data_IF_007791559972
#
_entry.id   IF_007791559972
#
_cell.length_a   1.000
_cell.length_b   1.000
_cell.length_c   1.000
_cell.angle_alpha   90.00
_cell.angle_beta   90.00
_cell.angle_gamma   90.00
#
_symmetry.space_group_name_H-M   'P 1'
#
loop_
_entity.id
_entity.type
_entity.pdbx_description
1 polymer ?
#
# COMPACT_ATOMS: atom_id res chain seq x y z
N UNK A 1 28.76 4.52 -14.41
CA UNK A 1 29.50 4.29 -13.78
C UNK A 1 29.36 2.93 -12.95
N UNK A 2 30.01 1.66 -13.55
CA UNK A 2 30.11 0.43 -12.92
C UNK A 2 30.83 0.19 -11.43
N UNK A 3 30.61 0.62 -10.66
CA UNK A 3 31.13 0.19 -9.23
C UNK A 3 31.93 -1.37 -9.13
N UNK A 4 33.10 -1.03 -9.15
CA UNK A 4 33.83 -2.34 -9.43
C UNK A 4 34.24 -2.64 -7.78
N UNK A 5 33.33 -3.33 -7.32
CA UNK A 5 33.40 -4.02 -5.83
C UNK A 5 33.68 -5.15 -5.47
N UNK A 6 34.76 -5.26 -4.70
CA UNK A 6 35.56 -6.30 -4.06
C UNK A 6 35.00 -7.21 -2.63
N UNK A 7 34.42 -8.42 -3.58
CA UNK A 7 33.69 -8.87 -2.16
C UNK A 7 34.59 -9.85 -1.61
N UNK A 8 35.83 -10.70 -1.96
CA UNK A 8 36.60 -11.60 -1.90
C UNK A 8 37.07 -11.87 -0.34
N UNK A 9 36.89 -10.48 0.14
CA UNK A 9 37.44 -10.78 1.55
C UNK A 9 36.34 -10.90 2.35
N UNK A 10 35.24 -10.30 2.04
CA UNK A 10 33.94 -10.96 2.79
C UNK A 10 33.31 -12.52 2.81
N UNK A 11 33.73 -13.01 1.48
CA UNK A 11 33.54 -14.35 1.24
C UNK A 11 34.78 -15.38 1.97
N UNK A 12 36.13 -14.52 2.08
CA UNK A 12 37.04 -15.21 2.58
C UNK A 12 36.32 -15.66 4.33
N UNK A 13 35.88 -14.45 4.76
CA UNK A 13 35.10 -14.58 6.40
C UNK A 13 34.32 -15.16 6.65
N UNK A 14 33.39 -15.14 5.56
CA UNK A 14 31.91 -16.30 5.37
C UNK A 14 32.56 -17.49 5.35
N UNK A 15 33.57 -18.08 4.40
CA UNK A 15 34.57 -19.29 4.76
C UNK A 15 35.60 -19.35 6.42
N UNK A 16 35.92 -18.62 6.27
CA UNK A 16 36.36 -18.98 7.76
C UNK A 16 35.35 -19.05 9.44
N UNK A 17 34.37 -18.32 9.25
CA UNK A 17 33.32 -18.56 9.98
C UNK A 17 32.40 -19.78 10.17
N UNK A 18 32.66 -20.72 8.84
CA UNK A 18 31.57 -21.71 8.93
C UNK A 18 30.05 -21.35 8.29
N UNK A 19 29.85 -20.04 8.24
CA UNK A 19 28.13 -19.33 7.83
C UNK A 19 28.05 -19.57 6.23
N UNK A 20 26.48 -20.08 6.33
CA UNK A 20 26.16 -20.13 4.83
C UNK A 20 26.31 -19.17 4.43
N UNK A 21 26.47 -18.84 2.93
CA UNK A 21 26.23 -17.70 2.28
C UNK A 21 24.96 -17.54 1.63
N UNK A 22 24.65 -16.33 1.65
CA UNK A 22 23.01 -15.33 1.87
C UNK A 22 23.11 -14.59 0.81
N UNK A 23 22.15 -14.48 0.03
CA UNK A 23 21.60 -13.73 -1.01
C UNK A 23 21.73 -11.88 -0.26
N UNK A 24 21.74 -11.19 -0.55
CA UNK A 24 21.99 -9.82 -0.28
C UNK A 24 21.77 -8.99 -1.61
N UNK A 25 21.10 -8.07 -1.29
CA UNK A 25 20.87 -6.18 -2.09
C UNK A 25 21.78 -5.60 -1.91
N UNK A 26 22.38 -4.95 -2.53
CA UNK A 26 23.25 -4.02 -1.86
C UNK A 26 22.37 -2.65 -2.62
N UNK A 27 21.36 -1.59 -1.82
CA UNK A 27 20.32 -0.63 -2.26
C UNK A 27 21.31 0.45 -1.89
N UNK A 28 21.26 1.33 -2.77
CA UNK A 28 22.07 3.05 -2.50
C UNK A 28 21.68 3.03 -1.30
N UNK A 29 22.69 3.67 -0.47
CA UNK A 29 22.41 4.62 0.25
C UNK A 29 21.51 5.87 0.35
N UNK A 30 20.73 6.00 0.95
CA UNK A 30 19.45 6.70 0.64
C UNK A 30 20.03 8.26 0.83
N UNK A 31 20.18 9.07 0.32
CA UNK A 31 21.24 10.50 0.37
C UNK A 31 20.56 10.91 1.34
N UNK A 32 21.51 11.74 2.26
CA UNK A 32 21.01 12.34 3.44
C UNK A 32 19.76 13.52 3.46
N UNK A 33 19.64 14.06 2.12
CA UNK A 33 18.58 15.35 1.93
C UNK A 33 17.79 14.43 1.71
N UNK A 34 17.36 13.16 1.45
CA UNK A 34 16.16 12.11 1.90
C UNK A 34 15.91 11.55 2.93
N UNK A 35 16.65 11.24 3.65
CA UNK A 35 16.56 10.94 5.47
C UNK A 35 16.12 12.48 6.05
N UNK A 36 16.37 13.77 5.98
CA UNK A 36 16.56 14.16 6.15
C UNK A 36 14.42 14.97 5.56
N UNK A 37 14.51 15.26 5.13
CA UNK A 37 13.14 14.66 4.00
C UNK A 37 12.20 13.62 4.97
N UNK A 38 12.54 12.63 5.18
CA UNK A 38 11.58 11.89 5.89
C UNK A 38 11.40 12.16 7.51
N UNK A 39 12.16 12.92 8.17
CA UNK A 39 12.39 12.90 9.42
C UNK A 39 11.32 14.51 9.43
N UNK A 40 11.55 15.04 8.96
CA UNK A 40 10.40 16.59 8.62
C UNK A 40 9.13 15.58 8.41
N UNK A 41 9.00 15.15 6.64
CA UNK A 41 7.81 14.61 6.64
C UNK A 41 7.29 14.11 8.16
N UNK A 42 7.68 13.65 8.78
CA UNK A 42 7.11 12.53 10.30
C UNK A 42 6.87 13.49 11.11
N UNK A 43 7.16 14.69 11.45
CA UNK A 43 6.62 15.77 11.78
C UNK A 43 5.65 16.16 11.30
N UNK A 44 6.06 16.38 9.94
CA UNK A 44 4.80 17.20 9.43
C UNK A 44 5.11 18.64 8.82
N UNK A 45 5.18 18.45 7.48
CA UNK A 45 5.62 19.95 6.85
C UNK A 45 3.69 20.31 6.38
N UNK A 46 3.77 21.87 6.77
CA UNK A 46 3.02 22.63 6.31
C UNK A 46 3.05 22.96 4.64
N UNK A 47 2.23 22.87 3.78
CA UNK A 47 1.91 22.98 2.49
C UNK A 47 1.00 23.61 2.25
N UNK A 48 0.43 24.36 1.11
CA UNK A 48 -0.61 24.74 0.21
C UNK A 48 -1.40 23.82 -0.62
N UNK A 49 -1.87 23.59 -0.82
CA UNK A 49 -3.10 22.44 -1.62
C UNK A 49 -2.70 22.32 -3.22
N UNK A 50 -2.41 23.12 -3.78
CA UNK A 50 -1.66 22.81 -4.86
C UNK A 50 -0.38 22.13 -5.13
N UNK A 51 0.73 22.28 -4.20
CA UNK A 51 1.70 21.42 -3.34
C UNK A 51 1.91 20.11 -3.55
N UNK A 52 0.54 19.89 -3.08
CA UNK A 52 0.30 18.33 -2.55
C UNK A 52 0.22 17.81 -3.93
N UNK A 53 0.55 16.33 -3.98
CA UNK A 53 0.92 15.38 -5.61
C UNK A 53 -0.44 14.49 -4.89
N UNK A 54 -1.08 14.26 -6.05
CA UNK A 54 -2.13 12.95 -6.12
C UNK A 54 -2.18 12.08 -7.46
N UNK A 55 -0.93 11.82 -8.06
CA UNK A 55 -0.71 11.20 -9.30
C UNK A 55 -1.20 9.95 -9.24
N UNK A 56 -1.42 9.25 -7.77
CA UNK A 56 -1.95 8.13 -8.09
C UNK A 56 -3.03 7.78 -7.56
N UNK A 57 -3.85 9.13 -7.72
CA UNK A 57 -4.92 8.97 -6.56
C UNK A 57 -5.29 8.84 -5.35
N UNK A 58 -4.01 8.44 -4.37
CA UNK A 58 -3.53 8.44 -3.43
C UNK A 58 -2.60 10.00 -3.16
N UNK A 59 -3.15 10.57 -1.64
CA UNK A 59 -1.67 11.50 -1.24
C UNK A 59 -0.50 11.59 -1.39
N UNK A 60 0.31 12.06 -1.84
CA UNK A 60 1.87 11.64 -2.14
C UNK A 60 2.65 13.22 -2.15
N UNK A 61 3.64 12.94 -1.43
CA UNK A 61 4.61 14.21 -1.56
C UNK A 61 6.27 13.58 -1.85
N UNK A 62 6.84 14.03 -3.05
CA UNK A 62 7.86 13.32 -3.28
C UNK A 62 8.71 11.68 -3.48
N UNK A 63 7.28 10.97 -4.12
CA UNK A 63 6.96 9.78 -4.00
C UNK A 63 6.84 8.74 -3.10
N UNK A 64 6.41 9.16 -2.00
CA UNK A 64 6.14 9.10 -0.61
C UNK A 64 4.83 9.00 -0.67
N UNK A 65 3.84 8.16 0.02
CA UNK A 65 2.27 7.81 0.72
C UNK A 65 2.43 9.30 1.99
N UNK A 66 1.70 9.91 1.84
CA UNK A 66 1.35 10.76 2.86
C UNK A 66 0.06 11.33 3.19
N UNK A 67 -0.27 11.65 4.19
CA UNK A 67 -2.03 12.23 4.51
C UNK A 67 -1.25 13.58 4.51
N UNK A 68 -3.01 14.10 4.80
CA UNK A 68 -3.16 15.71 4.34
C UNK A 68 -3.87 15.79 5.57
N UNK A 69 -3.98 16.83 6.86
CA UNK A 69 -5.10 17.75 7.49
C UNK A 69 -5.04 19.29 7.57
N UNK A 70 -6.07 19.58 7.82
CA UNK A 70 -6.36 20.94 8.35
C UNK A 70 -5.81 21.42 10.08
N UNK A 71 -4.79 22.04 10.18
CA UNK A 71 -4.40 21.92 11.41
C UNK A 71 -5.50 22.93 12.54
N UNK A 72 -5.75 24.01 12.00
CA UNK A 72 -7.09 25.12 12.05
C UNK A 72 -8.18 24.43 12.53
N UNK A 73 -8.85 24.31 13.41
CA UNK A 73 -9.86 23.84 14.10
C UNK A 73 -10.93 25.00 14.90
N UNK A 74 -11.73 25.83 14.14
CA UNK A 74 -13.31 26.52 14.18
C UNK A 74 -13.59 26.24 15.63
N UNK A 75 -14.06 24.98 15.88
CA UNK A 75 -14.29 24.08 17.51
C UNK A 75 -13.59 23.73 18.10
N UNK A 76 -12.14 24.10 17.78
CA UNK A 76 -11.10 23.27 18.41
C UNK A 76 -11.46 22.86 19.75
N UNK A 77 -12.06 23.01 21.17
CA UNK A 77 -12.38 22.31 22.36
C UNK A 77 -13.14 21.31 22.36
N UNK A 78 -14.18 20.83 20.82
CA UNK A 78 -14.59 19.89 20.75
C UNK A 78 -14.15 19.38 20.37
N UNK A 79 -13.36 19.73 19.06
CA UNK A 79 -11.79 18.36 18.30
C UNK A 79 -11.29 17.72 19.37
N UNK A 80 -10.78 18.79 20.61
CA UNK A 80 -9.76 18.32 21.79
C UNK A 80 -10.65 17.10 22.65
N UNK A 81 -11.58 17.33 22.51
CA UNK A 81 -12.43 16.12 23.63
C UNK A 81 -12.96 14.78 22.86
N UNK A 82 -13.25 15.22 21.56
CA UNK A 82 -13.63 14.12 20.80
C UNK A 82 -13.01 14.64 19.39
N UNK A 83 -12.14 13.61 18.50
CA UNK A 83 -11.40 14.16 17.49
C UNK A 83 -12.51 13.72 16.14
N UNK A 84 -13.35 13.05 17.10
CA UNK A 84 -14.39 12.80 15.64
C UNK A 84 -15.51 14.34 15.37
N UNK A 85 -15.12 15.56 16.29
CA UNK A 85 -15.91 16.24 15.78
C UNK A 85 -14.74 17.58 15.16
N UNK A 86 -13.18 17.15 15.15
CA UNK A 86 -12.82 17.96 14.52
C UNK A 86 -12.84 17.77 13.13
N UNK A 87 -12.06 18.57 12.14
CA UNK A 87 -11.41 18.60 10.82
C UNK A 87 -11.20 16.72 10.56
N UNK A 88 -10.96 16.56 9.33
CA UNK A 88 -11.09 14.93 9.03
C UNK A 88 -9.71 14.95 7.79
N UNK A 89 -8.80 13.98 8.99
CA UNK A 89 -7.38 14.03 7.69
C UNK A 89 -8.03 13.10 6.55
N UNK A 90 -7.15 13.64 5.10
CA UNK A 90 -7.52 12.38 3.99
C UNK A 90 -6.27 12.19 3.65
N UNK A 91 -6.54 10.97 2.91
CA UNK A 91 -5.59 9.69 1.98
C UNK A 91 -5.85 9.88 0.88
N UNK A 92 -6.20 10.44 -0.84
CA UNK A 92 -6.62 10.09 -1.92
C UNK A 92 -7.15 11.61 -1.97
N UNK A 93 -7.20 11.92 -3.51
CA UNK A 93 -8.06 12.77 -3.55
C UNK A 93 -9.65 12.62 -4.22
N UNK A 94 -9.98 12.98 -2.56
CA UNK A 94 -11.40 13.07 -2.74
C UNK A 94 -11.90 13.97 -3.12
N UNK A 95 -13.30 13.96 -3.39
CA UNK A 95 -14.43 15.37 -3.86
C UNK A 95 -13.79 16.24 -3.23
N UNK A 96 -13.72 16.81 -1.50
CA UNK A 96 -13.57 17.27 -1.22
C UNK A 96 -12.04 18.30 -0.96
N UNK A 97 -11.29 17.38 -1.56
CA UNK A 97 -9.75 18.32 -1.89
C UNK A 97 -9.75 18.29 -3.04
N UNK A 98 -10.64 17.87 -4.03
CA UNK A 98 -10.84 18.74 -5.49
C UNK A 98 -11.48 20.23 -5.13
N UNK A 99 -12.56 19.88 -4.40
CA UNK A 99 -13.47 21.21 -4.43
C UNK A 99 -12.53 22.00 -3.24
N UNK A 100 -11.63 22.15 -2.50
CA UNK A 100 -10.56 22.87 -1.97
C UNK A 100 -9.61 23.42 -2.85
N UNK A 101 -9.18 22.46 -3.60
CA UNK A 101 -8.02 23.37 -4.97
C UNK A 101 -8.69 24.12 -5.59
N UNK A 102 -9.72 23.84 -6.18
CA UNK A 102 -10.59 24.98 -6.72
C UNK A 102 -11.22 26.09 -6.10
N UNK A 103 -11.46 26.30 -4.87
CA UNK A 103 -11.61 27.51 -4.30
C UNK A 103 -10.35 28.50 -3.74
N UNK A 104 -9.05 27.75 -3.82
CA UNK A 104 -7.82 28.70 -3.33
C UNK A 104 -8.67 29.24 -1.80
N UNK A 105 -8.22 28.49 -0.71
CA UNK A 105 -8.90 28.75 0.65
C UNK A 105 -8.31 29.41 1.37
N UNK A 106 -6.78 29.74 0.59
CA UNK A 106 -5.61 30.20 1.67
C UNK A 106 -5.47 29.20 2.76
N UNK A 107 -5.87 28.19 2.97
CA UNK A 107 -5.84 27.42 4.21
C UNK A 107 -4.59 26.60 4.12
N UNK A 108 -3.88 26.58 5.05
CA UNK A 108 -2.21 25.50 5.26
C UNK A 108 -2.60 23.91 5.84
N UNK A 109 -1.94 23.18 5.12
CA UNK A 109 -2.54 21.92 5.01
C UNK A 109 -1.31 21.57 5.90
N UNK A 110 -1.11 20.66 6.65
CA UNK A 110 0.13 19.75 6.89
C UNK A 110 -0.02 18.46 6.44
N UNK A 111 0.88 17.91 5.29
CA UNK A 111 1.16 16.73 4.67
C UNK A 111 2.59 15.76 5.72
N UNK A 112 2.39 14.77 6.46
CA UNK A 112 2.93 13.78 6.96
C UNK A 112 2.70 12.11 6.53
N UNK A 113 3.78 11.94 7.11
CA UNK A 113 3.72 9.98 7.16
C UNK A 113 3.56 9.58 8.78
N UNK A 114 3.18 10.54 9.60
CA UNK A 114 3.27 9.96 11.05
C UNK A 114 2.32 8.64 11.09
N UNK A 115 2.10 7.61 11.53
CA UNK A 115 1.31 6.85 11.49
C UNK A 115 1.03 6.71 12.89
N UNK A 116 1.22 7.39 13.83
CA UNK A 116 0.98 7.51 15.76
C UNK A 116 -0.49 7.81 15.32
N UNK A 117 -1.04 8.41 14.64
CA UNK A 117 -3.04 8.60 14.80
C UNK A 117 -2.81 9.63 15.69
N UNK A 118 -1.67 10.45 16.11
CA UNK A 118 -1.97 11.76 16.92
C UNK A 118 -1.42 13.26 15.82
N UNK A 119 -2.69 13.84 15.99
CA UNK A 119 -2.96 15.01 14.68
C UNK A 119 -2.45 15.98 15.69
N UNK A 120 -1.03 17.20 16.02
CA UNK A 120 -1.44 18.27 16.02
C UNK A 120 -2.62 19.10 15.56
N UNK A 121 -2.96 20.29 16.15
CA UNK A 121 -4.33 20.95 15.65
C UNK A 121 -4.17 22.00 16.90
N UNK A 122 -4.42 23.12 16.03
CA UNK A 122 -4.73 24.16 17.32
C UNK A 122 -6.35 25.15 16.36
N UNK A 123 -6.64 26.46 17.41
CA UNK A 123 -7.67 27.16 16.91
C UNK A 123 -8.35 28.29 18.23
N UNK A 124 -9.05 28.77 18.14
CA UNK A 124 -9.30 29.58 19.12
C UNK A 124 -10.36 29.58 20.16
N UNK A 125 -10.11 29.19 21.24
CA UNK A 125 -11.39 28.93 22.48
C UNK A 125 -12.32 29.95 22.20
N UNK A 126 -13.81 29.52 22.34
CA UNK A 126 -14.96 30.32 21.83
C UNK A 126 -15.10 31.61 23.00
N UNK A 127 -14.99 31.18 24.28
CA UNK A 127 -15.40 32.43 25.64
C UNK A 127 -14.28 33.19 25.79
N UNK A 128 -12.83 33.40 24.53
CA UNK A 128 -12.32 34.49 25.09
C UNK A 128 -10.97 34.88 23.95
N UNK A 129 -11.47 33.99 22.65
CA UNK A 129 -10.37 34.30 21.94
C UNK A 129 -9.10 33.96 22.01
N UNK A 130 -8.43 33.27 22.69
CA UNK A 130 -7.32 32.49 23.25
C UNK A 130 -7.10 31.65 22.19
N UNK A 131 -5.87 31.45 21.65
CA UNK A 131 -5.17 30.57 20.80
C UNK A 131 -5.04 29.27 21.74
N UNK A 132 -5.44 27.84 21.53
CA UNK A 132 -5.02 27.05 21.79
C UNK A 132 -4.54 26.07 21.16
N UNK A 133 -4.04 25.06 21.68
CA UNK A 133 -3.24 23.65 20.83
C UNK A 133 -3.23 22.51 21.52
N UNK A 134 -3.11 21.65 20.40
CA UNK A 134 -3.12 20.07 21.64
C UNK A 134 -3.01 18.81 20.33
N UNK A 135 -3.09 17.71 20.92
CA UNK A 135 -2.44 16.72 19.83
C UNK A 135 -4.34 15.50 19.84
N UNK A 136 -4.64 15.42 18.93
CA UNK A 136 -5.64 14.43 19.06
C UNK A 136 -5.89 13.26 17.89
N UNK A 137 -6.65 12.32 17.83
CA UNK A 137 -7.00 11.32 17.11
C UNK A 137 -7.75 11.49 15.90
N UNK A 138 -7.80 12.17 15.10
CA UNK A 138 -8.88 12.80 14.13
C UNK A 138 -9.31 11.64 13.09
N UNK A 139 -10.38 11.23 12.75
CA UNK A 139 -11.33 10.54 11.99
C UNK A 139 -10.82 10.79 10.80
N UNK A 140 -10.67 9.92 9.84
CA UNK A 140 -10.46 9.56 8.05
C UNK A 140 -11.73 10.68 7.50
N UNK A 141 -11.73 10.60 6.82
CA UNK A 141 -12.57 11.62 5.86
C UNK A 141 -13.29 10.52 4.97
N UNK A 142 -14.58 9.76 4.96
CA UNK A 142 -15.35 9.08 4.71
C UNK A 142 -15.68 9.87 3.12
N UNK A 143 -14.92 10.73 2.56
CA UNK A 143 -14.82 10.91 1.38
C UNK A 143 -13.65 9.72 0.64
N UNK A 144 -12.92 9.91 1.11
CA UNK A 144 -11.78 9.28 0.70
C UNK A 144 -11.67 7.39 0.49
N UNK A 145 -12.16 7.56 1.82
CA UNK A 145 -13.05 5.87 1.86
C UNK A 145 -13.83 5.37 1.29
N UNK A 146 -14.70 6.39 0.29
CA UNK A 146 -15.81 6.36 -0.31
C UNK A 146 -15.05 6.07 -1.69
N UNK A 147 -14.17 6.76 -2.35
CA UNK A 147 -13.28 7.31 -3.22
C UNK A 147 -12.47 5.86 -3.70
N UNK A 148 -11.97 5.38 -2.38
CA UNK A 148 -10.70 3.85 -3.04
C UNK A 148 -11.93 2.89 -2.51
N UNK A 149 -12.96 2.94 -2.12
CA UNK A 149 -13.84 1.64 -1.60
C UNK A 149 -13.35 0.88 -0.82
N UNK A 150 -12.52 1.46 0.36
CA UNK A 150 -11.64 1.11 1.27
C UNK A 150 -12.36 -0.14 1.97
N UNK A 151 -11.87 -1.02 2.07
CA UNK A 151 -12.93 -2.14 2.83
C UNK A 151 -14.14 -2.34 2.39
N UNK A 152 -14.92 -2.40 1.32
CA UNK A 152 -15.79 -2.31 0.68
C UNK A 152 -17.14 -0.97 1.33
N UNK A 153 -16.22 0.46 1.81
CA UNK A 153 -16.77 1.25 2.32
C UNK A 153 -18.14 2.22 1.04
N UNK A 154 -18.05 2.30 0.23
CA UNK A 154 -19.16 2.83 -0.85
C UNK A 154 -20.11 1.80 -1.21
N UNK A 155 -20.33 0.73 -0.73
CA UNK A 155 -21.58 0.05 -0.94
C UNK A 155 -21.96 -0.35 0.48
N UNK A 156 -21.22 -0.52 1.74
CA UNK A 156 -21.66 -0.86 2.84
C UNK A 156 -22.54 -0.23 3.58
N UNK A 157 -23.77 -1.07 4.47
CA UNK A 157 -24.40 -0.52 5.55
C UNK A 157 -23.87 0.50 5.71
N UNK A 158 -25.04 1.30 6.67
CA UNK A 158 -24.58 2.78 7.45
C UNK A 158 -23.67 2.27 8.91
N UNK A 159 -23.95 1.21 9.47
CA UNK A 159 -23.48 1.03 11.18
C UNK A 159 -21.96 0.13 10.29
N UNK A 160 -21.42 -0.77 9.42
CA UNK A 160 -20.93 -1.19 8.87
C UNK A 160 -19.51 0.15 7.97
N UNK A 161 -20.32 1.41 7.74
CA UNK A 161 -19.62 2.67 7.54
C UNK A 161 -18.70 2.98 8.47
N UNK A 162 -19.50 3.35 9.71
CA UNK A 162 -19.37 3.81 10.82
C UNK A 162 -17.74 2.85 11.51
N UNK A 163 -18.65 1.54 11.44
CA UNK A 163 -16.80 0.80 12.18
C UNK A 163 -15.73 0.67 11.01
N UNK A 164 -16.20 1.39 10.06
CA UNK A 164 -14.93 0.98 8.86
C UNK A 164 -14.05 2.27 9.37
N UNK A 165 -14.73 3.85 10.16
CA UNK A 165 -13.81 4.60 9.91
C UNK A 165 -13.56 4.36 11.29
N UNK A 166 -14.20 3.77 12.24
CA UNK A 166 -13.54 3.95 13.82
C UNK A 166 -12.72 3.50 14.00
N UNK A 167 -12.42 1.75 13.04
CA UNK A 167 -11.13 0.95 13.11
C UNK A 167 -10.38 1.37 12.22
N UNK A 168 -10.39 2.14 11.24
CA UNK A 168 -9.41 2.60 10.24
C UNK A 168 -8.03 3.16 10.78
N UNK A 169 -7.19 1.88 10.48
CA UNK A 169 -5.89 1.86 10.61
C UNK A 169 -4.76 2.57 9.91
N UNK A 170 -4.45 3.58 10.29
CA UNK A 170 -2.53 4.32 9.54
C UNK A 170 -1.90 3.27 8.90
N UNK A 171 -1.56 2.55 9.98
CA UNK A 171 -0.49 1.75 9.22
C UNK A 171 -0.72 0.24 8.76
N UNK A 172 -2.03 -0.47 8.49
CA UNK A 172 -2.44 -1.15 7.47
C UNK A 172 -3.05 -0.23 6.39
N UNK A 173 -3.31 1.06 6.33
CA UNK A 173 -3.58 1.49 5.28
C UNK A 173 -2.58 2.20 3.93
N UNK A 174 -1.40 2.50 5.00
CA UNK A 174 -0.01 3.06 4.14
C UNK A 174 0.84 1.57 3.58
N UNK A 175 0.33 0.06 4.33
CA UNK A 175 0.93 -0.69 3.86
C UNK A 175 0.63 -1.63 2.87
N UNK A 176 -1.09 -1.69 2.52
CA UNK A 176 -1.79 -1.72 1.87
C UNK A 176 -1.73 -1.21 0.60
N UNK A 177 -1.59 0.09 0.60
CA UNK A 177 -1.37 1.25 -0.81
C UNK A 177 0.78 0.96 -0.92
N UNK A 178 1.56 0.17 0.07
CA UNK A 178 3.10 0.59 -0.01
C UNK A 178 3.38 0.80 -1.60
N UNK A 179 2.79 -0.31 -2.37
CA UNK A 179 3.41 -0.80 -3.39
C UNK A 179 3.16 0.41 -4.99
N UNK A 180 2.41 1.07 -4.74
CA UNK A 180 1.84 2.00 -5.30
C UNK A 180 3.08 3.88 -5.26
N UNK A 181 3.84 3.58 -4.39
CA UNK A 181 4.66 4.50 -4.07
C UNK A 181 6.26 4.28 -4.70
N UNK A 182 7.33 5.13 -4.64
CA UNK A 182 8.49 4.89 -4.89
C UNK A 182 9.44 4.36 -3.76
N UNK A 183 9.16 5.64 -2.33
CA UNK A 183 9.81 5.25 -1.44
C UNK A 183 8.74 4.29 -0.08
N UNK A 184 9.22 3.52 0.74
CA UNK A 184 8.85 2.55 1.19
C UNK A 184 8.43 3.54 3.03
N UNK A 185 7.64 3.29 3.35
CA UNK A 185 6.43 4.01 4.82
C UNK A 185 7.83 3.96 5.44
N UNK A 186 9.07 4.65 6.45
CA UNK A 186 10.08 4.38 6.71
C UNK A 186 9.82 4.01 8.61
N UNK A 187 8.79 4.30 9.03
CA UNK A 187 8.17 4.40 10.48
C UNK A 187 7.84 2.73 10.79
N UNK A 188 7.77 2.07 9.50
CA UNK A 188 7.29 0.68 9.67
C UNK A 188 8.16 -0.54 9.63
N UNK A 189 9.87 0.33 9.31
CA UNK A 189 10.80 -0.63 9.32
C UNK A 189 12.15 -0.10 10.53
N UNK A 190 11.17 0.76 11.51
CA UNK A 190 12.35 1.14 12.65
C UNK A 190 12.10 -0.17 13.22
N UNK A 191 10.58 -1.00 13.59
CA UNK A 191 10.44 -1.83 14.58
C UNK A 191 10.68 -3.26 13.93
N UNK A 192 11.56 -3.17 13.14
CA UNK A 192 11.45 -5.23 12.48
C UNK A 192 12.32 -6.08 13.49
N UNK A 193 12.95 -5.60 14.27
CA UNK A 193 14.40 -6.34 14.81
C UNK A 193 14.41 -6.22 16.49
N UNK A 194 13.15 -5.52 17.13
CA UNK A 194 13.53 -5.19 18.27
C UNK A 194 12.39 -6.95 18.93
N UNK A 195 13.38 -7.45 19.40
CA UNK A 195 12.84 -8.70 20.21
C UNK A 195 12.80 -9.81 19.83
N UNK A 196 13.62 -10.58 18.81
CA UNK A 196 13.85 -11.67 18.20
C UNK A 196 15.20 -12.20 18.45
N UNK A 197 15.17 -13.24 19.79
CA UNK A 197 16.58 -14.32 19.73
C UNK A 197 17.00 -14.45 18.68
N UNK A 198 17.87 -15.14 18.80
CA UNK A 198 18.96 -15.67 17.81
C UNK A 198 18.56 -16.66 17.01
N UNK A 199 17.62 -17.62 18.19
CA UNK A 199 16.90 -18.78 17.80
C UNK A 199 15.88 -18.87 16.59
N UNK A 200 15.30 -17.61 16.68
CA UNK A 200 14.37 -17.23 15.42
C UNK A 200 14.94 -16.99 14.29
N UNK A 201 16.04 -16.53 13.77
CA UNK A 201 16.84 -16.22 12.55
C UNK A 201 16.80 -17.71 11.74
N UNK A 202 17.50 -18.78 12.73
CA UNK A 202 17.85 -20.34 12.66
C UNK A 202 16.36 -20.84 11.84
N UNK A 203 15.38 -20.79 13.06
CA UNK A 203 14.36 -21.10 12.34
C UNK A 203 13.47 -20.47 11.32
N UNK A 204 13.33 -19.36 11.09
CA UNK A 204 12.99 -18.81 9.90
C UNK A 204 13.77 -19.23 8.90
N UNK A 205 15.21 -19.52 8.67
CA UNK A 205 15.67 -20.13 8.09
C UNK A 205 15.20 -21.27 7.51
N UNK A 206 14.99 -22.20 8.83
CA UNK A 206 14.91 -23.87 8.13
C UNK A 206 13.46 -24.37 7.61
N UNK A 207 12.37 -22.98 8.64
CA UNK A 207 11.05 -23.38 7.53
C UNK A 207 11.12 -22.52 6.58
N UNK A 208 12.01 -21.84 5.99
CA UNK A 208 11.61 -21.12 4.27
C UNK A 208 12.55 -22.54 3.49
N UNK A 209 13.67 -23.18 3.92
CA UNK A 209 14.75 -24.65 3.29
C UNK A 209 13.90 -25.19 2.88
N UNK A 210 12.99 -25.71 4.54
CA UNK A 210 12.05 -27.04 4.57
C UNK A 210 11.05 -27.05 3.24
N UNK A 211 10.37 -25.67 2.75
CA UNK A 211 9.30 -25.77 1.62
C UNK A 211 10.27 -25.71 0.19
N UNK A 212 11.46 -25.81 0.50
CA UNK A 212 12.32 -25.28 -0.70
C UNK A 212 11.57 -23.71 -1.26
N UNK A 213 11.79 -22.81 -0.11
CA UNK A 213 11.36 -21.33 -0.79
C UNK A 213 10.21 -21.78 -1.49
N UNK A 214 9.33 -21.84 -1.53
CA UNK A 214 7.81 -22.29 -2.12
C UNK A 214 6.66 -21.61 -1.30
N UNK A 215 6.10 -20.48 -1.52
CA UNK A 215 4.98 -19.68 -0.58
C UNK A 215 3.75 -20.83 -0.40
N UNK A 216 3.52 -21.28 1.35
CA UNK A 216 2.50 -22.11 1.19
C UNK A 216 0.75 -21.51 0.86
N UNK A 217 1.14 -20.28 0.77
CA UNK A 217 -0.77 -20.07 0.47
C UNK A 217 -0.45 -19.81 -0.78
N UNK A 218 0.84 -19.15 -1.21
CA UNK A 218 0.24 -19.19 -3.47
C UNK A 218 0.83 -20.12 -4.15
N UNK A 219 1.72 -21.02 -3.94
CA UNK A 219 2.45 -21.87 -4.52
C UNK A 219 3.27 -21.34 -5.25
N UNK A 220 4.19 -20.19 -5.14
CA UNK A 220 5.40 -19.70 -6.01
C UNK A 220 6.09 -20.16 -5.46
N UNK A 221 7.09 -20.21 -5.88
CA UNK A 221 8.54 -21.10 -5.95
C UNK A 221 9.43 -19.45 -5.68
N UNK A 222 9.87 -19.35 -4.75
CA UNK A 222 11.44 -17.78 -4.67
C UNK A 222 12.58 -18.66 -4.43
N UNK A 223 13.06 -19.69 -4.84
CA UNK A 223 14.32 -19.98 -4.83
C UNK A 223 15.53 -19.13 -5.28
N UNK A 224 15.10 -18.61 -6.34
CA UNK A 224 15.94 -17.44 -7.09
C UNK A 224 16.07 -15.93 -6.87
N UNK A 225 15.04 -15.74 -5.39
CA UNK A 225 14.69 -14.31 -4.72
C UNK A 225 13.76 -14.79 -3.35
N UNK A 226 14.93 -15.53 -2.51
CA UNK A 226 14.80 -15.82 -1.64
C UNK A 226 14.00 -14.98 -0.37
N UNK A 227 15.02 -13.50 -0.65
CA UNK A 227 14.22 -12.52 0.18
C UNK A 227 13.02 -12.22 0.43
N UNK A 228 11.85 -12.36 -0.75
CA UNK A 228 10.75 -12.35 -1.22
C UNK A 228 9.76 -13.52 -0.36
N UNK A 229 10.26 -14.11 0.47
CA UNK A 229 9.74 -15.04 1.52
C UNK A 229 10.17 -14.74 2.83
N UNK A 230 9.38 -14.63 3.49
CA UNK A 230 8.68 -14.47 5.16
C UNK A 230 8.52 -16.08 5.82
N UNK A 231 9.31 -16.23 7.00
CA UNK A 231 8.69 -16.88 8.07
C UNK A 231 7.61 -16.20 9.13
N UNK A 232 5.83 -16.70 8.90
CA UNK A 232 4.82 -15.98 9.40
C UNK A 232 4.38 -17.21 10.81
N UNK A 233 4.36 -16.30 11.83
CA UNK A 233 3.87 -17.12 12.75
C UNK A 233 1.89 -17.38 12.53
N UNK A 234 1.54 -18.16 12.50
CA UNK A 234 0.12 -18.41 12.34
C UNK A 234 -0.26 -17.91 13.47
N UNK A 235 -1.38 -17.25 14.19
CA UNK A 235 -1.81 -17.29 15.22
C UNK A 235 -1.89 -17.99 15.98
N UNK A 236 -1.50 -19.01 16.80
CA UNK A 236 -2.11 -19.99 17.54
C UNK A 236 -1.46 -19.49 18.84
N UNK A 237 -1.45 -19.51 20.37
CA UNK A 237 -1.21 -19.50 21.08
C UNK A 237 0.57 -18.91 21.38
N UNK A 238 1.36 -17.86 22.08
CA UNK A 238 2.63 -17.51 22.01
C UNK A 238 3.20 -18.66 23.36
N UNK A 239 2.76 -19.62 23.61
CA UNK A 239 2.99 -20.24 24.57
C UNK A 239 3.76 -21.78 24.48
N UNK A 240 3.90 -22.21 23.22
CA UNK A 240 4.14 -23.53 22.70
C UNK A 240 5.42 -23.04 21.72
N UNK A 241 6.54 -23.48 22.20
CA UNK A 241 7.62 -23.16 21.49
C UNK A 241 7.99 -24.62 20.72
N UNK A 242 7.44 -25.38 20.16
CA UNK A 242 7.78 -26.18 19.42
C UNK A 242 7.34 -26.14 17.85
N UNK A 243 8.42 -27.21 17.18
CA UNK A 243 9.15 -26.69 15.86
C UNK A 243 7.96 -26.87 14.58
N UNK A 244 6.78 -26.70 14.91
CA UNK A 244 5.41 -26.85 14.00
C UNK A 244 4.65 -25.48 13.48
N UNK A 245 5.29 -24.61 14.17
CA UNK A 245 4.58 -23.25 14.27
C UNK A 245 4.71 -22.31 13.27
N UNK A 246 5.98 -21.82 12.48
CA UNK A 246 5.71 -21.49 11.31
C UNK A 246 5.64 -21.84 9.56
N UNK A 247 5.24 -21.05 8.83
CA UNK A 247 4.63 -21.28 7.93
C UNK A 247 5.35 -20.33 6.80
N UNK A 248 5.77 -20.63 5.44
CA UNK A 248 6.55 -19.64 4.47
C UNK A 248 5.54 -19.17 3.59
N UNK A 249 5.66 -17.76 3.96
CA UNK A 249 4.75 -16.64 2.86
C UNK A 249 5.44 -15.90 2.18
N UNK A 250 5.05 -15.44 0.86
CA UNK A 250 5.74 -14.38 0.07
C UNK A 250 5.53 -13.28 0.48
N UNK A 251 5.80 -12.53 0.44
CA UNK A 251 6.04 -11.03 1.00
C UNK A 251 4.37 -10.49 1.12
N UNK A 252 3.69 -10.73 -0.25
CA UNK A 252 2.33 -10.30 -1.12
C UNK A 252 1.53 -10.98 -0.44
N UNK A 253 1.40 -12.73 -0.05
CA UNK A 253 0.96 -13.31 0.75
C UNK A 253 0.96 -12.98 2.08
N UNK A 254 1.60 -12.77 3.01
CA UNK A 254 2.14 -12.30 4.34
C UNK A 254 1.42 -10.91 4.54
N UNK A 255 1.60 -10.05 3.74
CA UNK A 255 1.07 -8.99 4.32
C UNK A 255 -0.46 -8.78 4.36
N UNK A 256 -1.11 -10.13 3.52
CA UNK A 256 -2.47 -10.27 4.06
C UNK A 256 -2.90 -10.95 4.96
N UNK A 257 -2.35 -11.56 5.53
CA UNK A 257 -2.53 -11.88 6.48
C UNK A 257 -3.31 -11.19 7.89
N UNK A 258 -3.93 -11.50 8.76
CA UNK A 258 -4.65 -11.11 9.87
C UNK A 258 -3.34 -10.28 10.48
N UNK A 259 -3.54 -9.32 11.11
CA UNK A 259 -2.34 -8.31 12.12
C UNK A 259 -1.17 -7.89 11.03
N UNK A 260 -0.94 -8.60 10.49
CA UNK A 260 0.23 -8.40 9.53
C UNK A 260 0.56 -7.62 8.52
N UNK A 261 -1.05 -6.96 8.53
CA UNK A 261 -1.25 -5.52 7.48
C UNK A 261 0.10 -4.84 7.58
N UNK A 262 0.80 -4.25 8.34
CA UNK A 262 1.68 -3.48 8.46
C UNK A 262 2.78 -3.90 8.03
N UNK A 263 3.15 -4.92 7.51
CA UNK A 263 4.70 -5.23 6.45
C UNK A 263 4.22 -4.30 4.96
N UNK A 264 5.05 -3.28 4.44
CA UNK A 264 4.97 -3.06 3.48
C UNK A 264 5.68 -3.42 2.37
N UNK A 265 5.20 -3.77 0.97
CA UNK A 265 5.97 -4.51 0.13
C UNK A 265 5.75 -3.28 -0.98
N UNK A 266 7.45 -3.08 -1.70
CA UNK A 266 8.01 -2.43 -2.83
C UNK A 266 6.99 -2.76 -4.04
N UNK A 267 6.94 -1.76 -4.76
CA UNK A 267 6.23 -2.14 -6.33
C UNK A 267 7.47 -3.37 -6.91
N UNK A 268 8.00 -2.75 -7.00
CA UNK A 268 9.45 -3.79 -7.27
C UNK A 268 9.25 -5.22 -6.75
N UNK A 269 9.26 -5.56 -5.23
CA UNK A 269 9.04 -6.87 -4.76
C UNK A 269 7.83 -7.27 -4.93
N UNK A 270 6.58 -6.21 -5.49
CA UNK A 270 5.20 -7.14 -5.81
C UNK A 270 5.48 -7.67 -7.25
N UNK A 271 6.05 -6.84 -8.15
CA UNK A 271 5.96 -6.76 -9.65
C UNK A 271 6.92 -8.06 -9.62
N UNK A 272 7.99 -8.25 -8.77
CA UNK A 272 8.96 -10.01 -8.82
C UNK A 272 8.23 -10.95 -8.80
N UNK A 273 7.02 -10.93 -7.32
CA UNK A 273 6.70 -12.13 -7.05
C UNK A 273 5.45 -12.46 -7.91
N UNK A 274 4.98 -11.15 -8.82
CA UNK A 274 4.12 -11.77 -9.43
C UNK A 274 3.76 -11.95 -11.07
N UNK A 275 5.55 -11.85 -11.67
CA UNK A 275 6.17 -12.47 -12.44
C UNK A 275 6.74 -14.11 -12.19
N UNK A 276 6.78 -14.05 -11.00
CA UNK A 276 7.34 -15.46 -10.34
C UNK A 276 6.12 -16.15 -10.76
N UNK A 277 5.41 -15.96 -10.05
CA UNK A 277 3.67 -16.76 -10.12
C UNK A 277 3.58 -17.11 -11.66
N UNK A 278 3.13 -16.20 -12.65
CA UNK A 278 2.96 -16.19 -13.58
C UNK A 278 3.97 -17.17 -14.86
N UNK A 279 5.37 -16.70 -14.80
CA UNK A 279 5.98 -17.68 -14.90
C UNK A 279 5.81 -19.36 -14.71
N UNK A 280 5.61 -19.43 -13.21
CA UNK A 280 5.34 -20.59 -12.66
C UNK A 280 3.34 -21.24 -13.57
N UNK A 281 2.97 -20.42 -14.18
CA UNK A 281 1.70 -20.82 -14.46
C UNK A 281 0.68 -20.64 -12.61
N UNK A 282 1.00 -20.03 -12.22
CA UNK A 282 0.08 -19.88 -11.19
C UNK A 282 -0.95 -18.58 -11.15
N UNK A 283 -1.07 -18.14 -11.99
CA UNK A 283 -1.75 -17.00 -12.26
C UNK A 283 -3.01 -17.30 -12.72
N UNK A 284 -4.11 -17.89 -12.31
CA UNK A 284 -5.25 -18.33 -13.17
C UNK A 284 -6.66 -18.37 -12.19
N UNK A 285 -7.32 -17.41 -12.08
CA UNK A 285 -8.63 -17.11 -10.68
C UNK A 285 -9.18 -18.33 -11.68
N UNK A 286 -10.24 -19.01 -10.39
CA UNK A 286 -11.44 -19.87 -10.94
C UNK A 286 -12.81 -18.89 -10.56
N UNK A 287 -12.06 -17.96 -9.37
CA UNK A 287 -13.32 -17.25 -8.28
C UNK A 287 -12.72 -15.76 -8.34
N UNK A 288 -13.40 -14.91 -7.33
CA UNK A 288 -13.16 -13.68 -6.82
C UNK A 288 -11.86 -13.72 -5.77
N UNK A 289 -12.38 -14.83 -5.37
CA UNK A 289 -11.71 -14.93 -3.77
C UNK A 289 -10.13 -15.70 -4.42
N UNK A 290 -9.93 -16.19 -5.62
CA UNK A 290 -8.58 -16.25 -6.27
C UNK A 290 -7.63 -15.54 -6.85
N UNK A 291 -8.49 -14.22 -7.22
CA UNK A 291 -8.85 -12.80 -8.30
C UNK A 291 -7.55 -12.26 -6.60
N UNK A 292 -8.29 -12.19 -5.59
CA UNK A 292 -7.71 -11.23 -4.45
C UNK A 292 -6.56 -11.93 -3.89
N UNK A 293 -6.46 -13.43 -3.93
CA UNK A 293 -5.16 -13.70 -3.54
C UNK A 293 -4.25 -13.47 -4.83
N UNK A 294 -4.36 -12.77 -5.87
CA UNK A 294 -3.16 -12.61 -6.73
C UNK A 294 -2.43 -11.38 -7.02
N UNK A 295 -3.84 -10.81 -7.15
CA UNK A 295 -3.92 -9.21 -7.36
C UNK A 295 -3.02 -8.25 -5.91
N UNK A 296 -2.83 -7.14 -6.46
CA UNK A 296 -2.33 -6.22 -5.49
C UNK A 296 -3.41 -6.06 -4.30
N UNK A 297 -3.43 -5.41 -3.14
CA UNK A 297 -4.16 -5.40 -1.95
C UNK A 297 -4.84 -3.98 -2.59
N UNK A 298 -3.46 -2.95 -3.14
CA UNK A 298 -4.23 -1.36 -3.50
C UNK A 298 -5.63 -1.68 -4.44
N UNK A 299 -5.43 -2.73 -5.16
CA UNK A 299 -6.78 -2.76 -6.20
C UNK A 299 -7.99 -3.49 -5.74
N UNK A 300 -8.09 -4.05 -4.11
CA UNK A 300 -9.17 -4.55 -3.42
C UNK A 300 -10.46 -4.15 -3.49
N UNK A 301 -10.57 -2.48 -3.14
CA UNK A 301 -11.29 -1.52 -3.49
C UNK A 301 -12.17 -1.56 -5.08
N UNK A 302 -11.84 -1.68 -5.95
CA UNK A 302 -11.72 -2.06 -6.98
C UNK A 302 -12.31 -3.25 -7.41
N UNK A 303 -11.62 -4.06 -7.55
CA UNK A 303 -12.05 -5.34 -7.51
C UNK A 303 -13.81 -5.97 -6.81
N UNK A 304 -13.59 -5.74 -5.69
CA UNK A 304 -14.82 -5.83 -4.48
C UNK A 304 -15.97 -4.84 -5.27
N UNK A 305 -15.75 -4.11 -6.05
CA UNK A 305 -16.45 -3.00 -7.10
C UNK A 305 -17.19 -3.60 -8.08
N UNK A 306 -16.09 -4.48 -9.00
CA UNK A 306 -16.73 -5.00 -10.25
C UNK A 306 -17.77 -6.75 -10.10
N UNK A 307 -16.90 -6.82 -8.53
CA UNK A 307 -17.82 -8.15 -8.38
C UNK A 307 -19.19 -8.23 -7.84
N UNK A 308 -19.48 -7.16 -7.04
CA UNK A 308 -20.71 -6.66 -6.39
C UNK A 308 -21.90 -6.26 -7.43
N UNK A 309 -21.10 -5.97 -9.21
CA UNK A 309 -21.72 -5.35 -10.39
C UNK A 309 -22.12 -6.54 -11.05
N UNK A 310 -21.73 -7.93 -10.61
CA UNK A 310 -21.60 -9.37 -11.52
C UNK A 310 -20.74 -8.81 -12.64
N UNK A 311 -19.53 -8.46 -12.97
CA UNK A 311 -18.68 -8.26 -14.08
C UNK A 311 -17.66 -9.73 -13.61
N UNK A 312 -17.40 -10.11 -14.95
CA UNK A 312 -16.67 -11.60 -15.58
C UNK A 312 -15.41 -11.43 -14.13
N UNK A 313 -14.92 -12.37 -14.48
CA UNK A 313 -13.64 -12.48 -13.60
C UNK A 313 -12.58 -11.83 -14.74
N UNK A 314 -11.67 -11.60 -13.91
CA UNK A 314 -10.23 -10.58 -14.36
C UNK A 314 -9.51 -11.23 -14.89
N UNK A 315 -8.65 -11.77 -15.74
CA UNK A 315 -7.20 -11.67 -15.83
C UNK A 315 -6.46 -11.24 -15.32
N UNK A 316 -5.41 -11.77 -14.23
CA UNK A 316 -4.58 -11.18 -13.88
C UNK A 316 -3.13 -11.45 -14.12
N UNK A 317 -2.56 -10.47 -14.52
CA UNK A 317 -1.06 -10.19 -14.97
C UNK A 317 -1.09 -10.44 -16.54
N UNK A 318 -2.32 -10.14 -17.03
CA UNK A 318 -2.48 -10.23 -18.62
C UNK A 318 -1.17 -9.94 -19.22
N UNK A 319 -0.37 -10.37 -20.09
CA UNK A 319 0.31 -9.79 -21.16
C UNK A 319 -0.37 -9.34 -22.47
N UNK A 320 0.23 -7.80 -22.51
CA UNK A 320 -0.04 -7.44 -23.72
C UNK A 320 1.47 -7.00 -24.37
N UNK A 321 1.55 -6.99 -25.85
CA UNK A 321 2.96 -6.44 -26.46
C UNK A 321 2.31 -5.17 -26.93
N UNK A 322 3.50 -4.12 -26.95
CA UNK A 322 3.29 -3.03 -27.53
C UNK A 322 3.79 -2.78 -28.81
N UNK A 323 2.73 -2.82 -29.57
CA UNK A 323 3.27 -3.01 -31.43
C UNK A 323 4.03 -2.05 -31.55
N UNK A 324 4.15 -0.55 -31.16
CA UNK A 324 5.12 -0.10 -31.19
C UNK A 324 6.85 -0.45 -30.67
N UNK A 325 6.65 -0.68 -29.34
CA UNK A 325 8.05 -0.54 -28.80
C UNK A 325 8.04 -2.15 -29.01
N UNK A 326 7.58 -2.83 -29.51
CA UNK A 326 7.72 -4.48 -29.34
C UNK A 326 8.00 -4.74 -27.99
N UNK A 327 7.38 -4.13 -26.56
CA UNK A 327 7.83 -4.33 -25.21
C UNK A 327 6.43 -5.32 -24.49
N UNK A 328 6.56 -6.52 -24.29
CA UNK A 328 5.52 -6.77 -23.27
C UNK A 328 5.57 -6.24 -22.20
N UNK A 329 3.97 -5.56 -22.06
CA UNK A 329 3.73 -4.94 -20.35
C UNK A 329 2.69 -5.93 -20.18
N UNK A 330 2.41 -6.01 -18.70
CA UNK A 330 1.93 -6.56 -18.29
C UNK A 330 0.71 -5.81 -17.11
N UNK A 331 -0.49 -6.04 -17.95
CA UNK A 331 -1.51 -5.54 -17.24
C UNK A 331 -1.88 -6.34 -15.50
N UNK A 332 -2.05 -5.27 -14.55
CA UNK A 332 -2.23 -6.15 -13.04
C UNK A 332 -3.59 -6.66 -13.55
N UNK A 333 -4.79 -6.02 -13.86
CA UNK A 333 -6.12 -6.92 -14.15
C UNK A 333 -6.49 -6.56 -16.05
N UNK A 334 -7.35 -7.65 -16.19
CA UNK A 334 -7.86 -7.10 -17.98
C UNK A 334 -9.25 -8.27 -18.03
N UNK A 335 -9.69 -7.84 -19.01
CA UNK A 335 -10.64 -8.51 -19.82
C UNK A 335 -10.66 -8.26 -21.23
N UNK A 336 -10.01 -9.65 -21.67
CA UNK A 336 -9.05 -9.50 -23.03
C UNK A 336 -10.43 -9.49 -23.97
N UNK A 337 -11.04 -10.30 -23.72
CA UNK A 337 -12.41 -10.03 -24.78
C UNK A 337 -12.89 -8.72 -25.06
N UNK A 338 -12.87 -7.86 -24.26
CA UNK A 338 -13.45 -6.46 -23.99
C UNK A 338 -12.30 -5.28 -24.33
N UNK A 339 -11.00 -6.10 -24.42
CA UNK A 339 -10.23 -5.36 -24.24
C UNK A 339 -9.94 -3.91 -23.65
N UNK A 340 -10.24 -3.80 -22.45
CA UNK A 340 -10.17 -3.37 -20.99
C UNK A 340 -9.33 -3.90 -20.00
N UNK A 341 -8.44 -3.15 -19.26
CA UNK A 341 -7.49 -3.62 -17.93
C UNK A 341 -7.03 -2.27 -17.51
N UNK A 342 -6.56 -2.39 -16.44
CA UNK A 342 -6.19 -1.32 -15.35
C UNK A 342 -4.78 -2.05 -15.13
N UNK A 343 -3.98 -0.85 -14.95
CA UNK A 343 -2.34 -0.53 -14.85
C UNK A 343 -2.17 -0.13 -13.55
N UNK A 344 -1.50 -0.22 -12.09
CA UNK A 344 -0.87 0.62 -11.42
C UNK A 344 -0.12 1.38 -11.26
N UNK A 345 0.72 1.05 -12.60
CA UNK A 345 2.47 1.79 -13.20
C UNK A 345 2.02 2.68 -13.62
N UNK A 346 3.46 3.38 -14.56
CA UNK A 346 3.14 4.42 -15.54
C UNK A 346 2.10 3.78 -16.44
N UNK A 347 1.10 5.32 -17.18
CA UNK A 347 0.58 4.93 -18.06
C UNK A 347 1.46 4.74 -19.49
N UNK A 348 0.60 3.62 -19.96
CA UNK A 348 1.11 2.72 -21.22
C UNK A 348 0.11 2.93 -22.02
N UNK A 349 0.15 3.76 -23.39
CA UNK A 349 -0.80 3.11 -24.54
C UNK A 349 -0.48 2.19 -25.05
N UNK A 350 -1.66 1.05 -25.45
CA UNK A 350 -1.29 -0.40 -26.14
C UNK A 350 -3.03 0.20 -27.48
N UNK A 351 -2.03 -0.43 -28.73
CA UNK A 351 -3.62 -0.45 -29.63
C UNK A 351 -4.44 -0.91 -29.12
N UNK A 352 -5.53 -0.73 -29.69
CA UNK A 352 -6.77 -0.97 -29.19
C UNK A 352 -7.23 -1.42 -27.68
N UNK A 353 -6.41 -1.05 -26.55
CA UNK A 353 -6.68 -1.45 -25.35
C UNK A 353 -7.02 -0.25 -24.55
N UNK A 354 -8.13 -0.39 -23.87
CA UNK A 354 -8.82 0.79 -23.04
C UNK A 354 -7.88 0.34 -21.33
N UNK A 355 -7.00 0.67 -21.43
CA UNK A 355 -6.38 0.90 -20.35
C UNK A 355 -6.48 2.03 -18.88
N UNK A 356 -7.03 1.60 -17.67
CA UNK A 356 -7.23 2.34 -17.13
C UNK A 356 -5.91 2.49 -16.01
N UNK A 357 -5.16 3.84 -15.63
CA UNK A 357 -4.58 4.02 -14.74
C UNK A 357 -5.06 3.50 -13.11
N UNK A 358 -4.63 3.33 -11.94
CA UNK A 358 -5.64 3.29 -10.71
C UNK A 358 -6.26 4.24 -10.37
N UNK A 359 -5.51 6.01 -10.73
CA UNK A 359 -6.73 7.20 -10.12
C UNK A 359 -7.58 7.24 -10.92
N UNK A 360 -7.57 6.54 -12.03
CA UNK A 360 -8.76 6.45 -12.93
C UNK A 360 -9.92 5.46 -12.76
N UNK A 361 -9.33 4.47 -12.21
CA UNK A 361 -9.80 2.60 -11.97
C UNK A 361 -10.85 3.53 -10.65
N UNK A 362 -11.12 4.60 -9.93
CA UNK A 362 -11.67 4.68 -8.71
C UNK A 362 -12.44 6.43 -8.72
N UNK A 363 -11.94 6.88 -10.24
CA UNK A 363 -13.17 7.81 -10.58
C UNK A 363 -14.19 7.57 -11.43
N UNK A 364 -13.65 6.07 -12.01
CA UNK A 364 -14.90 5.43 -12.93
C UNK A 364 -15.63 4.75 -11.44
N UNK A 365 -15.67 4.16 -10.67
CA UNK A 365 -16.06 4.11 -9.78
C UNK A 365 -16.95 4.85 -8.98
N UNK A 366 -16.62 6.27 -8.83
CA UNK A 366 -17.47 7.43 -8.00
C UNK A 366 -18.39 8.09 -8.97
N UNK A 367 -18.27 8.21 -10.40
CA UNK A 367 -18.79 9.23 -11.53
C UNK A 367 -20.10 7.99 -12.28
N UNK A 368 -21.15 7.87 -12.03
CA UNK A 368 -22.21 7.00 -12.58
C UNK A 368 -21.95 6.85 -14.13
N UNK A 369 -21.75 7.97 -14.38
CA UNK A 369 -21.78 8.23 -16.15
C UNK A 369 -20.56 7.75 -16.44
N UNK A 370 -19.28 7.46 -16.49
CA UNK A 370 -18.28 7.06 -16.26
C UNK A 370 -18.14 5.63 -16.18
N UNK A 371 -18.93 5.01 -14.84
CA UNK A 371 -19.06 4.19 -14.42
C UNK A 371 -20.32 3.68 -15.58
N UNK A 372 -21.02 3.82 -16.40
CA UNK A 372 -21.73 3.58 -17.54
C UNK A 372 -21.39 3.25 -18.76
N UNK A 373 -19.92 3.80 -19.03
CA UNK A 373 -19.20 4.18 -19.74
C UNK A 373 -18.44 2.70 -19.67
N UNK A 374 -17.96 2.87 -18.83
CA UNK A 374 -17.30 1.58 -18.04
C UNK A 374 -17.75 0.25 -18.36
N UNK A 375 -19.03 0.12 -18.03
CA UNK A 375 -19.91 -1.15 -18.02
C UNK A 375 -20.17 -1.08 -19.29
N UNK A 376 -20.48 -0.35 -20.26
CA UNK A 376 -20.80 -0.64 -21.81
C UNK A 376 -19.53 -1.25 -22.53
N UNK A 377 -18.21 -1.19 -21.94
CA UNK A 377 -17.30 -1.31 -22.52
C UNK A 377 -17.13 -2.79 -22.03
N UNK A 378 -17.77 -3.32 -20.98
CA UNK A 378 -17.59 -4.57 -20.37
C UNK A 378 -18.59 -5.41 -20.73
N UNK A 379 -20.04 -5.20 -21.70
CA UNK A 379 -20.87 -5.52 -22.21
C UNK A 379 -20.31 -6.26 -23.59
#
# INVERSE_FOLDING_TARGET
>A
MKLNVDFSKLERSLVMMEAESCDFEIEPAMPEAEFAFDQELIEGIQLKIDHVQTNTGLISTNGRQTLLYIPDHKNIEAALKDGSEGNKFHVAECKKIIEMREKDSGDRYIVTTGTSGKFKIYGERRSNKKEISGEVKLRVCKLCLRYLNYNGYANAPLEAKEEIVSKFDLKEFFSTYSSMFQHLPREQFAHRHRGYDDDFYERSKACRKRVNYTCQNCNVNLRTKKHLLDAHHPERIKSNSSIQDLIALCKDCHRKEPFHQHMPVSFHQMSTITRLRREQGLTNPTNWQSVRKFVDPALFGFIEMCQSLGLELPHVQYPVTNQQTNETIYLDIAWPSKRVALLSGKAVKVDKWYILEFKDAHNVLNKKERFSKFKSYMR
#
